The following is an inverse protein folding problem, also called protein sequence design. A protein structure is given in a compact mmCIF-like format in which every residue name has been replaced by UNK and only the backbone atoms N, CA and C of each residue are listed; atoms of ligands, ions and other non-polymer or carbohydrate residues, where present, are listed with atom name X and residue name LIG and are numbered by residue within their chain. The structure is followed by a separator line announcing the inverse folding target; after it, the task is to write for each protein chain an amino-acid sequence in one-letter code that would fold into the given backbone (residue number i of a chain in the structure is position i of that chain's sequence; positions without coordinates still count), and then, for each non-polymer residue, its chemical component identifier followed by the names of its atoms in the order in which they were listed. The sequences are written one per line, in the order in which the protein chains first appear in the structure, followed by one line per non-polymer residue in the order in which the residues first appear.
data_IF_569453341882
#
_entry.id   IF_569453341882
#
_cell.length_a   1.000
_cell.length_b   1.000
_cell.length_c   1.000
_cell.angle_alpha   90.00
_cell.angle_beta   90.00
_cell.angle_gamma   90.00
#
_symmetry.space_group_name_H-M   'P 1'
#
loop_
_entity.id
_entity.type
_entity.pdbx_description
1 polymer ?
#
# COMPACT_ATOMS: atom_id res chain seq x y z
N UNK A 1 29.28 2.39 4.57
CA UNK A 1 27.69 2.57 4.43
C UNK A 1 26.92 0.53 4.40
N UNK A 2 25.74 0.70 4.93
CA UNK A 2 25.70 -0.68 5.48
C UNK A 2 24.53 -0.93 4.09
N UNK A 3 24.94 -2.05 3.46
CA UNK A 3 24.70 -2.37 2.11
C UNK A 3 23.99 -3.43 2.91
N UNK A 4 22.05 -3.13 2.98
CA UNK A 4 21.06 -4.15 2.43
C UNK A 4 21.21 -5.23 1.44
N UNK A 5 21.15 -6.31 1.93
CA UNK A 5 20.72 -7.61 0.61
C UNK A 5 19.37 -7.54 0.45
N UNK A 6 18.83 -7.13 -0.44
CA UNK A 6 17.38 -7.24 -1.02
C UNK A 6 17.27 -8.63 -2.01
N UNK A 7 15.66 -9.29 -1.28
CA UNK A 7 15.69 -10.01 -1.52
C UNK A 7 14.46 -9.87 -2.29
N UNK A 8 13.69 -10.50 -3.62
CA UNK A 8 12.45 -10.18 -4.16
C UNK A 8 11.40 -11.32 -3.14
N UNK A 9 10.71 -10.93 -2.51
CA UNK A 9 9.77 -11.72 -2.03
C UNK A 9 8.29 -11.75 -2.37
N UNK A 10 7.73 -11.08 -3.24
CA UNK A 10 6.49 -11.00 -4.18
C UNK A 10 6.87 -10.02 -5.31
N UNK A 11 6.43 -11.02 -6.41
CA UNK A 11 5.56 -9.37 -7.34
C UNK A 11 4.07 -9.93 -7.66
N UNK A 12 3.65 -9.24 -8.12
CA UNK A 12 1.84 -8.49 -8.26
C UNK A 12 1.63 -8.03 -9.50
N UNK A 13 0.94 -8.45 -10.22
CA UNK A 13 0.02 -8.37 -11.53
C UNK A 13 -1.14 -8.02 -11.58
N UNK A 14 -1.64 -6.89 -12.07
CA UNK A 14 -2.60 -6.82 -12.04
C UNK A 14 -3.26 -5.75 -13.06
N UNK A 15 -4.20 -6.29 -14.29
CA UNK A 15 -4.99 -5.64 -15.15
C UNK A 15 -6.04 -5.78 -15.47
N UNK A 16 -6.62 -4.35 -16.11
CA UNK A 16 -7.78 -4.37 -16.60
C UNK A 16 -8.82 -4.09 -15.37
N UNK A 17 -9.19 -3.84 -14.02
CA UNK A 17 -10.69 -4.52 -13.32
C UNK A 17 -10.99 -3.26 -12.36
N UNK A 18 -11.68 -3.68 -11.73
CA UNK A 18 -12.41 -2.66 -10.58
C UNK A 18 -11.95 -2.94 -10.13
N UNK A 19 -11.35 -2.22 -8.93
CA UNK A 19 -10.89 -2.43 -7.54
C UNK A 19 -12.13 -2.11 -6.63
N UNK A 20 -12.75 -2.79 -6.15
CA UNK A 20 -13.62 -2.22 -5.11
C UNK A 20 -13.46 -2.64 -3.69
N UNK A 21 -12.06 -3.28 -3.56
CA UNK A 21 -11.69 -3.34 -2.08
C UNK A 21 -11.02 -1.98 -1.85
N UNK A 22 -11.29 -1.74 -0.33
CA UNK A 22 -10.07 -0.70 -0.10
C UNK A 22 -8.41 -1.16 -0.06
N UNK A 23 -8.75 -2.33 1.12
CA UNK A 23 -7.42 -3.07 0.96
C UNK A 23 -7.48 -4.71 -0.21
N UNK A 24 -6.10 -4.84 -0.95
CA UNK A 24 -6.11 -6.13 -1.60
C UNK A 24 -4.42 -6.74 -0.48
N UNK A 25 -4.66 -8.44 -0.35
CA UNK A 25 -3.30 -8.79 0.21
C UNK A 25 -2.34 -8.82 -0.70
N UNK A 26 -0.68 -8.52 -0.53
CA UNK A 26 -0.06 -8.62 -1.03
C UNK A 26 0.85 -9.71 -0.58
N UNK A 27 1.15 -9.72 0.60
CA UNK A 27 1.82 -11.36 1.45
C UNK A 27 0.61 -11.32 2.11
N UNK A 28 0.55 -12.71 2.82
CA UNK A 28 -0.62 -13.65 4.00
C UNK A 28 0.52 -13.67 5.02
N UNK A 29 1.58 -13.58 5.02
CA UNK A 29 2.50 -13.45 6.23
C UNK A 29 3.95 -12.93 5.84
N UNK A 30 4.70 -11.92 6.65
CA UNK A 30 6.01 -11.34 6.70
C UNK A 30 6.69 -12.45 7.19
N UNK A 31 8.31 -12.70 7.21
CA UNK A 31 8.45 -13.57 7.61
C UNK A 31 9.46 -12.57 8.29
N UNK A 32 9.55 -13.08 9.92
CA UNK A 32 9.95 -12.41 11.51
C UNK A 32 11.45 -12.25 11.23
N UNK A 33 12.70 -12.78 10.13
CA UNK A 33 13.73 -12.67 9.98
C UNK A 33 14.01 -11.48 9.36
N UNK A 34 13.32 -10.66 8.70
CA UNK A 34 12.92 -9.31 7.22
C UNK A 34 13.10 -8.34 8.85
N UNK A 35 13.85 -6.79 8.23
CA UNK A 35 14.03 -5.95 9.26
C UNK A 35 13.59 -5.04 8.23
N UNK A 36 13.59 -5.04 7.27
CA UNK A 36 12.90 -3.79 6.09
C UNK A 36 12.05 -4.55 5.07
N UNK A 37 11.27 -4.04 4.10
CA UNK A 37 10.53 -4.08 3.15
C UNK A 37 10.81 -2.68 2.30
N UNK A 38 10.82 -3.32 0.69
CA UNK A 38 10.91 -2.03 -0.12
C UNK A 38 10.29 -2.53 -1.25
N UNK A 39 9.31 -1.37 -1.66
CA UNK A 39 7.62 -1.43 -2.54
C UNK A 39 8.18 -0.66 -3.53
N UNK A 40 7.94 -1.22 -4.19
CA UNK A 40 8.40 -0.77 -6.23
C UNK A 40 7.24 -0.57 -7.17
N UNK A 41 6.30 0.06 -7.54
CA UNK A 41 5.16 0.41 -7.96
C UNK A 41 5.51 1.20 -9.33
N UNK A 42 4.74 0.17 -10.54
CA UNK A 42 4.80 1.04 -11.82
C UNK A 42 2.86 0.75 -11.72
N UNK A 43 2.12 1.40 -12.48
CA UNK A 43 1.13 1.52 -13.15
C UNK A 43 0.20 2.66 -13.25
N UNK A 44 -1.02 1.99 -13.74
CA UNK A 44 -2.06 3.32 -14.60
C UNK A 44 -3.44 3.29 -13.61
N UNK A 45 -4.02 4.18 -13.32
CA UNK A 45 -5.59 4.09 -12.84
C UNK A 45 -6.46 5.28 -12.84
N UNK A 46 -7.60 4.80 -12.59
CA UNK A 46 -8.08 6.98 -12.43
C UNK A 46 -9.09 6.11 -10.85
N UNK A 47 -8.51 7.15 -9.79
CA UNK A 47 -8.81 7.06 -8.86
C UNK A 47 -10.60 6.98 -8.82
N UNK A 48 -11.37 7.87 -9.36
CA UNK A 48 -13.09 8.40 -9.23
C UNK A 48 -12.97 8.46 -10.63
N UNK A 49 -14.63 8.16 -11.31
CA UNK A 49 -15.05 9.46 -12.47
C UNK A 49 -14.83 10.31 -12.58
N UNK A 50 -14.17 10.96 -13.57
CA UNK A 50 -14.12 12.41 -13.22
C UNK A 50 -12.92 13.25 -12.98
N UNK A 51 -11.69 12.12 -12.47
CA UNK A 51 -10.43 12.18 -12.00
C UNK A 51 -9.48 12.17 -13.17
N UNK A 52 -8.27 12.73 -14.28
CA UNK A 52 -7.42 12.19 -15.00
C UNK A 52 -7.00 11.10 -13.88
N UNK A 53 -6.38 9.85 -15.12
CA UNK A 53 -5.43 8.95 -14.52
C UNK A 53 -4.30 9.42 -14.20
N UNK A 54 -4.12 8.94 -12.69
CA UNK A 54 -2.71 8.38 -12.47
C UNK A 54 -1.55 7.18 -12.30
N UNK A 55 -0.57 7.58 -11.88
CA UNK A 55 0.03 5.93 -11.35
C UNK A 55 0.53 5.90 -9.68
N UNK A 56 1.53 5.37 -9.41
CA UNK A 56 1.30 4.88 -8.09
C UNK A 56 1.60 6.33 -7.21
N UNK A 57 2.14 7.51 -7.34
CA UNK A 57 2.19 8.82 -6.53
C UNK A 57 0.94 9.44 -6.60
N UNK A 58 0.02 9.26 -7.21
CA UNK A 58 -1.39 9.55 -7.12
C UNK A 58 -1.67 10.63 -7.97
N UNK A 59 -2.83 11.81 -7.67
CA UNK A 59 -2.56 12.89 -8.50
C UNK A 59 -2.12 14.11 -7.39
N UNK A 60 -0.50 14.21 -7.45
CA UNK A 60 0.25 15.05 -6.39
C UNK A 60 -0.02 16.68 -6.83
N UNK A 61 -0.71 17.39 -6.10
CA UNK A 61 -0.76 18.77 -6.35
C UNK A 61 -2.05 19.53 -6.83
N UNK A 62 -2.92 18.52 -6.08
CA UNK A 62 -4.55 18.18 -6.20
C UNK A 62 -4.62 18.35 -5.13
N UNK A 63 -6.15 19.11 -4.35
CA UNK A 63 -6.24 19.34 -3.06
C UNK A 63 -7.59 18.50 -3.24
N UNK A 64 -8.01 17.31 -2.27
CA UNK A 64 -8.63 16.75 -2.05
C UNK A 64 -9.62 16.45 -0.50
N UNK A 65 -10.44 16.38 -0.64
CA UNK A 65 -11.40 16.28 1.09
C UNK A 65 -11.10 15.30 1.69
N UNK A 66 -9.96 15.74 2.72
CA UNK A 66 -9.64 14.68 3.72
C UNK A 66 -10.33 13.58 4.14
N UNK A 67 -11.99 13.61 4.32
CA UNK A 67 -12.96 12.74 4.72
C UNK A 67 -13.45 11.55 3.40
N UNK A 68 -12.62 11.93 2.40
CA UNK A 68 -12.36 11.20 0.97
C UNK A 68 -11.39 10.27 1.04
N UNK A 69 -9.97 10.60 2.04
CA UNK A 69 -8.98 9.50 1.77
C UNK A 69 -8.55 8.39 3.05
N UNK A 70 -7.68 7.21 2.77
CA UNK A 70 -7.35 6.94 3.67
C UNK A 70 -6.65 7.19 4.46
N UNK A 71 -5.36 7.93 3.95
CA UNK A 71 -4.36 8.57 4.40
C UNK A 71 -4.54 10.41 3.68
N UNK A 72 -4.78 10.82 4.71
CA UNK A 72 -4.92 12.41 4.84
C UNK A 72 -3.54 13.29 4.02
N UNK A 73 -2.62 12.59 4.69
CA UNK A 73 -1.23 13.77 4.32
C UNK A 73 -0.51 12.45 2.63
N UNK A 74 -1.20 11.58 2.43
CA UNK A 74 -1.11 11.35 0.90
C UNK A 74 -1.85 11.88 0.11
N UNK A 75 -1.57 11.90 -1.55
CA UNK A 75 -2.24 12.27 -2.88
C UNK A 75 -3.23 11.22 -3.03
N UNK A 76 -4.45 11.83 -3.42
CA UNK A 76 -5.44 11.00 -4.16
C UNK A 76 -5.01 10.02 -5.20
N UNK A 77 -5.66 8.62 -4.89
CA UNK A 77 -4.94 7.70 -5.81
C UNK A 77 -3.74 7.09 -5.51
N UNK A 78 -2.80 7.72 -4.30
CA UNK A 78 -1.45 7.15 -4.59
C UNK A 78 -1.63 5.83 -3.92
N UNK A 79 -0.69 5.29 -4.00
CA UNK A 79 -0.87 3.28 -3.60
C UNK A 79 0.05 3.68 -2.48
N UNK A 80 -1.03 3.43 -1.47
CA UNK A 80 -0.41 2.68 -0.29
C UNK A 80 -0.58 1.51 0.76
N UNK A 81 0.41 1.60 1.61
CA UNK A 81 0.56 0.09 2.07
C UNK A 81 0.02 0.01 3.72
N UNK A 82 -0.21 -1.03 4.15
CA UNK A 82 -0.38 -1.35 5.51
C UNK A 82 0.39 -2.82 6.36
N UNK A 83 1.14 -3.06 7.18
CA UNK A 83 1.18 -4.34 7.52
C UNK A 83 0.42 -4.36 8.54
N UNK A 84 0.31 -5.70 8.93
CA UNK A 84 -0.78 -6.59 10.05
C UNK A 84 -2.32 -5.86 10.10
N UNK A 85 -2.83 -6.51 10.85
CA UNK A 85 -4.38 -6.40 11.18
C UNK A 85 -5.24 -7.15 10.40
N UNK A 86 -6.50 -6.96 10.73
CA UNK A 86 -7.57 -7.31 9.80
C UNK A 86 -7.84 -6.36 8.39
N UNK A 87 -8.60 -6.96 7.50
CA UNK A 87 -9.10 -5.79 6.58
C UNK A 87 -10.56 -5.97 6.48
N UNK A 88 -11.05 -6.52 7.82
CA UNK A 88 -12.45 -6.10 8.43
C UNK A 88 -12.45 -5.04 9.74
N UNK A 89 -11.42 -4.87 9.90
CA UNK A 89 -11.53 -3.96 11.29
C UNK A 89 -12.08 -2.72 10.98
N UNK A 90 -13.09 -1.95 11.96
CA UNK A 90 -13.97 -1.21 11.86
C UNK A 90 -13.06 0.19 12.36
N UNK A 91 -12.05 -0.01 13.29
CA UNK A 91 -11.81 1.17 14.58
C UNK A 91 -10.09 1.08 14.25
N UNK A 92 -9.40 2.01 14.08
CA UNK A 92 -7.91 1.70 14.29
C UNK A 92 -7.52 1.04 15.60
N UNK A 93 -6.28 0.19 15.50
CA UNK A 93 -6.01 -0.49 16.66
C UNK A 93 -5.77 0.14 17.95
N UNK A 94 -6.57 -0.38 18.99
CA UNK A 94 -5.93 0.19 20.34
C UNK A 94 -5.61 -1.44 20.52
N UNK A 95 -4.14 -1.53 20.49
CA UNK A 95 -3.49 -2.06 21.30
C UNK A 95 -2.51 -3.15 20.46
N UNK A 96 -1.32 -3.18 20.84
CA UNK A 96 0.11 -3.42 19.95
C UNK A 96 -0.03 -5.21 19.81
N UNK A 97 -0.46 -5.99 19.03
CA UNK A 97 0.45 -7.05 18.74
C UNK A 97 -0.40 -7.41 17.46
N UNK A 98 0.75 -7.31 16.31
CA UNK A 98 0.78 -7.61 15.15
C UNK A 98 1.11 -5.91 14.99
N UNK A 99 1.83 -5.65 13.55
CA UNK A 99 2.60 -4.58 13.24
C UNK A 99 1.69 -3.57 13.12
N UNK A 100 2.10 -2.12 13.10
CA UNK A 100 1.60 -0.61 13.61
C UNK A 100 0.67 -1.18 12.19
N UNK A 101 -0.63 -1.03 12.15
CA UNK A 101 -1.73 -1.31 11.18
C UNK A 101 -2.12 0.18 10.17
N UNK A 102 -1.62 1.30 11.07
CA UNK A 102 -1.19 2.21 10.22
C UNK A 102 -1.17 2.31 8.33
N UNK A 103 -1.99 3.02 7.91
CA UNK A 103 -1.67 2.87 6.70
C UNK A 103 -0.65 4.10 6.05
N UNK A 104 0.93 3.43 5.30
CA UNK A 104 1.49 4.05 4.88
C UNK A 104 1.59 4.65 3.50
N UNK A 105 2.16 5.70 2.79
CA UNK A 105 2.23 6.10 1.26
C UNK A 105 3.52 4.41 0.58
N UNK A 106 3.26 4.35 -0.26
CA UNK A 106 4.25 3.15 -0.86
C UNK A 106 4.76 4.15 -2.46
N UNK A 107 3.56 4.75 -2.80
CA UNK A 107 4.31 5.61 -3.91
C UNK A 107 4.75 5.25 -5.37
N UNK A 108 5.33 5.17 -6.29
CA UNK A 108 6.34 4.28 -7.43
C UNK A 108 7.32 3.82 -6.10
N UNK A 109 7.86 4.37 -5.14
CA UNK A 109 9.37 3.56 -4.24
C UNK A 109 9.01 4.06 -2.75
N UNK A 110 9.13 3.07 -1.76
CA UNK A 110 9.29 3.00 -0.18
C UNK A 110 10.10 2.34 0.69
N UNK A 111 11.01 2.42 1.33
CA UNK A 111 11.41 1.84 2.15
C UNK A 111 10.86 1.79 3.61
N UNK A 112 10.45 0.78 4.38
CA UNK A 112 9.99 0.92 5.89
C UNK A 112 10.91 -0.03 6.53
N UNK A 113 11.15 0.94 7.46
CA UNK A 113 11.76 -0.30 8.41
C UNK A 113 10.51 -1.34 9.24
N UNK A 114 10.60 -2.37 9.64
CA UNK A 114 9.68 -3.54 10.02
C UNK A 114 10.00 -2.96 11.44
N UNK A 115 8.71 -2.99 12.45
CA UNK A 115 8.85 -3.52 13.92
C UNK A 115 9.84 -4.48 14.35
N UNK A 116 10.15 -4.79 15.57
CA UNK A 116 10.67 -6.32 16.19
C UNK A 116 9.93 -7.09 16.04
N UNK A 117 10.13 -8.30 15.74
CA UNK A 117 8.83 -9.42 15.86
C UNK A 117 7.51 -9.48 14.37
N UNK A 118 7.35 -8.05 13.47
CA UNK A 118 6.53 -7.95 12.96
C UNK A 118 6.29 -9.08 12.18
N UNK A 119 4.75 -9.76 12.47
CA UNK A 119 4.29 -10.46 11.60
C UNK A 119 3.14 -10.36 11.31
N UNK A 120 2.34 -11.20 10.29
CA UNK A 120 0.68 -10.60 10.03
C UNK A 120 1.10 -10.32 7.92
N UNK A 121 0.01 -10.38 7.72
CA UNK A 121 -0.17 -9.74 6.27
C UNK A 121 0.14 -8.45 5.76
N UNK A 122 0.77 -8.28 4.23
CA UNK A 122 0.88 -7.19 4.13
C UNK A 122 -0.11 -6.91 3.38
N UNK A 123 -0.79 -5.73 3.03
CA UNK A 123 -1.85 -5.12 2.20
C UNK A 123 -1.64 -3.92 1.22
N UNK A 124 -1.91 -3.71 0.41
CA UNK A 124 -1.55 -2.36 -0.44
C UNK A 124 -3.28 -1.54 -0.35
N UNK A 125 -3.28 -0.64 -1.07
CA UNK A 125 -4.17 -0.26 -1.78
C UNK A 125 -4.39 1.48 -2.13
N UNK A 126 -5.46 1.54 -2.20
CA UNK A 126 -5.46 3.19 -3.27
C UNK A 126 -6.04 3.98 -2.14
N UNK A 127 -4.95 5.37 -2.66
CA UNK A 127 -5.29 6.22 -1.31
C UNK A 127 -6.85 7.17 -1.79
N UNK A 128 -8.26 6.57 -1.58
CA UNK A 128 -9.05 7.02 -1.64
C UNK A 128 -10.81 6.33 -1.01
N UNK A 129 -11.59 6.54 -0.77
CA UNK A 129 -12.58 5.64 0.15
C UNK A 129 -13.90 5.55 -1.05
N UNK A 130 -13.93 6.54 -2.28
CA UNK A 130 -14.80 6.17 -3.23
C UNK A 130 -14.14 5.13 -3.99
N UNK A 131 -15.40 4.31 -4.09
CA UNK A 131 -14.78 2.97 -5.00
C UNK A 131 -16.75 2.37 -6.16
N UNK A 132 -16.11 1.76 -7.22
CA UNK A 132 -15.28 1.23 -7.49
C UNK A 132 -13.97 2.17 -7.78
N UNK A 133 -12.43 1.93 -8.07
CA UNK A 133 -11.32 2.51 -8.63
C UNK A 133 -11.20 2.02 -10.29
N UNK A 134 -10.97 2.31 -11.34
CA UNK A 134 -10.43 1.62 -12.05
C UNK A 134 -9.32 1.75 -12.36
N UNK A 135 -8.45 -0.05 -12.51
CA UNK A 135 -7.06 -0.28 -12.73
C UNK A 135 -7.16 -0.20 -14.03
N UNK A 136 -6.21 0.27 -14.89
CA UNK A 136 -5.46 -0.15 -16.29
C UNK A 136 -4.28 -1.23 -15.36
N UNK A 137 -3.11 -0.94 -15.59
CA UNK A 137 -2.26 -1.64 -14.39
C UNK A 137 -1.94 -1.64 -13.28
N UNK A 138 -1.54 -2.43 -12.71
CA UNK A 138 -0.29 -2.44 -11.57
C UNK A 138 0.79 -3.21 -11.56
N UNK A 139 1.70 -3.41 -11.27
CA UNK A 139 3.19 -3.73 -11.15
C UNK A 139 3.58 -3.65 -9.65
N UNK A 140 3.57 -4.04 -8.79
CA UNK A 140 3.71 -4.14 -7.39
C UNK A 140 4.94 -5.20 -7.16
N UNK A 141 6.25 -4.94 -6.89
CA UNK A 141 7.22 -5.87 -6.60
C UNK A 141 7.46 -5.13 -4.85
N UNK A 142 7.68 -6.24 -4.04
CA UNK A 142 7.72 -6.08 -2.78
C UNK A 142 8.90 -7.06 -2.39
N UNK A 143 9.62 -6.16 -2.19
CA UNK A 143 11.40 -6.76 -1.47
C UNK A 143 11.44 -6.67 -0.06
N UNK A 144 12.28 -7.62 0.50
CA UNK A 144 12.68 -8.23 1.84
C UNK A 144 13.99 -7.62 2.34
N UNK A 145 15.08 -7.32 3.15
CA UNK A 145 15.85 -7.18 3.92
C UNK A 145 16.32 -7.39 5.20
N UNK A 146 17.10 -8.22 5.43
CA UNK A 146 17.55 -8.10 7.19
C UNK A 146 18.47 -7.71 7.77
#
# INVERSE_FOLDING_TARGET
MLTLNWSEIKKIDLSAQDVVAAWTVALEALDPALKYVRCRAIGKWTAMAGLPTCGPDGLIGQSFPDDRLILTDCAVGALIGRIGGSSATLKGPSTPDGGETKPFPIGCETVVKLPDNATGPVYFGFNILVRPLKLESLELTVLGAS
#
